data_IF_780023812295
#
_entry.id   IF_780023812295
#
_cell.length_a   1.000
_cell.length_b   1.000
_cell.length_c   1.000
_cell.angle_alpha   90.00
_cell.angle_beta   90.00
_cell.angle_gamma   90.00
#
_symmetry.space_group_name_H-M   'P 1'
#
loop_
_entity.id
_entity.type
_entity.pdbx_description
1 polymer ?
#
# COMPACT_ATOMS: atom_id res chain seq x y z
N UNK A 1 6.25 14.74 -4.63
CA UNK A 1 5.57 13.41 -3.85
C UNK A 1 5.84 12.40 -4.95
N UNK A 2 5.94 11.23 -3.84
CA UNK A 2 5.70 9.93 -4.68
C UNK A 2 4.83 9.07 -4.52
N UNK A 3 3.86 7.97 -5.17
CA UNK A 3 3.37 7.05 -4.78
C UNK A 3 3.97 5.93 -5.04
N UNK A 4 3.63 4.57 -3.76
CA UNK A 4 4.13 3.71 -4.00
C UNK A 4 3.15 2.47 -4.24
N UNK A 5 2.72 2.34 -5.45
CA UNK A 5 1.88 1.12 -5.61
C UNK A 5 1.93 -0.69 -5.59
N UNK A 6 1.54 -1.07 -4.54
CA UNK A 6 1.65 -2.30 -3.93
C UNK A 6 -0.17 -3.05 -4.45
N UNK A 7 0.09 -4.29 -5.19
CA UNK A 7 -1.11 -4.94 -5.68
C UNK A 7 -1.36 -6.34 -4.62
N UNK A 8 -2.44 -6.70 -4.53
CA UNK A 8 -2.40 -7.80 -4.06
C UNK A 8 -3.96 -8.97 -4.51
N UNK A 9 -4.14 -10.00 -4.58
CA UNK A 9 -5.28 -10.63 -4.44
C UNK A 9 -5.35 -11.68 -3.71
N UNK A 10 -6.66 -11.60 -3.43
CA UNK A 10 -7.09 -12.68 -2.13
C UNK A 10 -8.44 -13.37 -2.77
N UNK A 11 -8.95 -14.74 -2.21
CA UNK A 11 -10.56 -14.90 -2.79
C UNK A 11 -11.16 -14.15 -2.10
N UNK A 12 -12.33 -13.59 -2.50
CA UNK A 12 -13.13 -12.95 -1.86
C UNK A 12 -13.47 -13.14 -0.70
N UNK A 13 -13.94 -14.42 0.05
CA UNK A 13 -14.04 -15.20 1.33
C UNK A 13 -13.38 -14.27 2.21
N UNK A 14 -12.51 -14.60 2.46
CA UNK A 14 -11.29 -13.84 2.96
C UNK A 14 -10.63 -12.48 3.04
N UNK A 15 -11.33 -11.80 2.67
CA UNK A 15 -11.25 -10.03 1.73
C UNK A 15 -10.79 -9.14 2.93
N UNK A 16 -12.44 -9.31 3.81
CA UNK A 16 -12.48 -8.59 4.76
C UNK A 16 -11.47 -9.10 5.60
N UNK A 17 -10.78 -9.79 6.51
CA UNK A 17 -10.21 -10.59 7.45
C UNK A 17 -8.60 -9.55 6.80
N UNK A 18 -8.75 -9.92 5.39
CA UNK A 18 -7.43 -9.54 5.21
C UNK A 18 -6.94 -8.24 5.21
N UNK A 19 -7.91 -7.65 4.69
CA UNK A 19 -7.91 -5.42 4.92
C UNK A 19 -7.77 -5.51 6.63
N UNK A 20 -8.14 -6.12 7.50
CA UNK A 20 -8.45 -6.38 8.53
C UNK A 20 -6.64 -6.14 9.13
N UNK A 21 -6.22 -7.43 8.69
CA UNK A 21 -4.62 -7.59 8.67
C UNK A 21 -3.58 -6.86 8.43
N UNK A 22 -4.29 -6.18 6.94
CA UNK A 22 -3.57 -4.93 6.74
C UNK A 22 -3.47 -3.80 7.23
N UNK A 23 -4.94 -3.14 8.02
CA UNK A 23 -4.56 -2.29 9.15
C UNK A 23 -3.73 -2.22 10.15
N UNK A 24 -3.45 -3.50 10.55
CA UNK A 24 -2.75 -4.19 11.47
C UNK A 24 -1.31 -4.38 11.08
N UNK A 25 -0.62 -4.48 9.74
CA UNK A 25 0.83 -4.21 9.46
C UNK A 25 1.23 -3.02 8.63
N UNK A 26 0.99 -3.46 7.28
CA UNK A 26 1.59 -2.59 6.60
C UNK A 26 1.18 -1.31 6.56
N UNK A 27 -0.23 -0.98 6.31
CA UNK A 27 -0.99 -0.22 6.56
C UNK A 27 -0.39 0.89 7.88
N UNK A 28 -0.14 0.35 9.09
CA UNK A 28 0.38 0.59 10.32
C UNK A 28 1.58 1.54 10.08
N UNK A 29 2.66 0.06 9.56
CA UNK A 29 3.82 0.72 9.59
C UNK A 29 4.01 2.29 8.07
N UNK A 30 3.22 1.70 7.08
CA UNK A 30 3.47 3.50 6.54
C UNK A 30 3.31 4.26 7.21
N UNK A 31 1.88 4.36 8.06
CA UNK A 31 1.69 5.57 8.91
C UNK A 31 2.98 6.06 10.06
N UNK A 32 3.66 4.85 10.37
CA UNK A 32 4.32 4.99 11.25
C UNK A 32 6.24 5.48 10.90
N UNK A 33 5.96 5.56 9.40
CA UNK A 33 7.19 5.79 8.99
C UNK A 33 7.12 7.75 8.25
N UNK A 34 8.55 7.97 8.82
CA UNK A 34 8.35 9.62 8.70
C UNK A 34 8.87 9.72 7.33
N UNK A 35 8.11 10.83 6.57
CA UNK A 35 7.33 10.89 5.31
C UNK A 35 6.53 10.64 4.63
N UNK A 36 5.71 9.42 5.57
CA UNK A 36 4.67 9.15 4.74
C UNK A 36 3.34 9.91 4.61
N UNK A 37 2.93 10.19 3.77
CA UNK A 37 1.67 11.57 3.71
C UNK A 37 0.45 10.83 3.67
N UNK A 38 0.39 9.54 3.78
CA UNK A 38 -1.18 8.81 3.85
C UNK A 38 -1.14 7.74 2.86
N UNK A 39 -2.38 7.03 2.98
CA UNK A 39 -2.42 5.79 2.12
C UNK A 39 -3.54 5.69 1.75
N UNK A 40 -3.88 5.19 0.31
CA UNK A 40 -5.03 4.99 -0.25
C UNK A 40 -5.60 3.26 -0.21
N UNK A 41 -6.13 2.88 0.24
CA UNK A 41 -6.56 1.71 0.24
C UNK A 41 -7.95 1.37 -0.82
N UNK A 42 -7.57 0.63 -1.98
CA UNK A 42 -8.66 0.21 -3.09
C UNK A 42 -8.71 -1.03 -2.92
N UNK A 43 -10.24 -1.50 -3.29
CA UNK A 43 -10.06 -2.95 -3.82
C UNK A 43 -11.11 -3.17 -4.77
N UNK A 44 -11.08 -3.88 -5.63
CA UNK A 44 -12.13 -4.50 -6.60
C UNK A 44 -12.49 -5.94 -6.35
N UNK A 45 -14.24 -6.25 -7.08
CA UNK A 45 -14.30 -7.42 -6.95
C UNK A 45 -13.74 -8.24 -8.24
N UNK A 46 -13.55 -9.21 -8.71
CA UNK A 46 -13.37 -9.85 -10.38
C UNK A 46 -13.60 -11.29 -9.96
N UNK A 47 -15.23 -12.04 -10.05
CA UNK A 47 -14.77 -13.34 -10.14
C UNK A 47 -14.62 -14.23 -8.97
N UNK A 48 -14.90 -13.73 -7.91
CA UNK A 48 -15.08 -14.57 -6.46
C UNK A 48 -13.45 -14.41 -5.93
N UNK A 49 -12.57 -12.76 -6.99
CA UNK A 49 -11.49 -12.65 -5.88
C UNK A 49 -11.71 -11.39 -5.59
N UNK A 50 -10.71 -11.01 -4.55
CA UNK A 50 -10.47 -9.39 -4.44
C UNK A 50 -9.20 -9.02 -4.90
N UNK A 51 -9.22 -7.68 -5.38
CA UNK A 51 -7.97 -7.30 -5.76
C UNK A 51 -7.61 -5.80 -4.94
N UNK A 52 -6.61 -5.73 -3.92
CA UNK A 52 -6.27 -5.01 -3.20
C UNK A 52 -5.30 -3.94 -3.91
N UNK A 53 -5.15 -2.84 -3.70
CA UNK A 53 -4.59 -1.79 -4.19
C UNK A 53 -3.92 -0.61 -3.20
N UNK A 54 -3.24 -0.82 -2.50
CA UNK A 54 -2.58 0.08 -1.82
C UNK A 54 -1.72 1.21 -2.55
N UNK A 55 -2.00 2.18 -2.39
CA UNK A 55 -1.25 3.47 -3.03
C UNK A 55 -0.75 4.61 -1.67
N UNK A 56 0.41 4.37 -1.03
CA UNK A 56 1.06 5.09 -0.34
C UNK A 56 1.93 5.96 -0.63
N UNK A 57 1.81 7.36 -0.12
CA UNK A 57 2.10 8.16 -0.26
C UNK A 57 3.31 8.93 0.25
N UNK A 58 4.12 9.82 -0.33
CA UNK A 58 5.82 9.63 0.43
C UNK A 58 6.23 10.97 -0.01
N UNK A 59 6.60 11.83 0.35
CA UNK A 59 7.36 13.02 0.44
C UNK A 59 8.27 13.07 -0.45
N UNK A 60 9.56 11.76 -0.65
CA UNK A 60 10.29 11.43 -1.41
C UNK A 60 10.64 10.35 -1.37
N UNK A 61 11.88 10.03 -2.27
CA UNK A 61 12.19 8.19 -2.27
C UNK A 61 13.01 8.26 -1.25
N UNK A 62 13.47 9.37 -0.52
CA UNK A 62 14.53 9.15 0.49
C UNK A 62 13.10 8.59 1.91
N UNK A 63 11.70 8.81 1.86
CA UNK A 63 11.22 8.29 2.67
C UNK A 63 10.90 6.91 2.48
N UNK A 64 10.59 6.92 1.20
CA UNK A 64 10.32 5.36 0.73
C UNK A 64 11.38 4.74 1.30
N UNK A 65 12.38 4.91 1.34
CA UNK A 65 13.62 4.09 1.68
C UNK A 65 13.54 3.89 3.10
N UNK A 66 13.14 4.88 4.13
CA UNK A 66 12.70 4.43 5.67
C UNK A 66 12.32 3.21 6.04
N UNK A 67 11.03 3.39 4.74
CA UNK A 67 10.17 2.29 5.18
C UNK A 67 10.27 0.74 4.49
N UNK A 68 10.96 0.79 3.25
CA UNK A 68 11.23 -0.49 2.05
C UNK A 68 12.57 -0.71 2.03
N UNK A 69 13.67 0.04 2.76
CA UNK A 69 15.02 -0.10 2.48
C UNK A 69 15.31 0.25 1.40
N UNK A 70 16.84 -0.13 0.93
CA UNK A 70 17.21 -0.11 -0.10
C UNK A 70 16.78 -0.58 -1.29
N UNK A 71 16.05 -1.34 -1.66
CA UNK A 71 15.94 -1.77 -2.51
C UNK A 71 14.30 -1.49 -2.54
N UNK A 72 13.75 -0.68 -2.71
CA UNK A 72 12.50 -0.47 -2.81
C UNK A 72 11.56 -0.53 -4.03
N UNK A 73 12.16 -0.73 -4.85
CA UNK A 73 10.91 -2.03 -6.00
C UNK A 73 10.50 -3.30 -5.11
N UNK A 74 11.08 -3.43 -4.08
CA UNK A 74 10.53 -4.73 -3.65
C UNK A 74 9.77 -4.70 -2.50
N UNK A 75 8.56 -5.60 -2.40
CA UNK A 75 7.44 -5.69 -2.03
C UNK A 75 7.56 -6.36 -0.61
N UNK A 76 7.01 -5.27 0.10
CA UNK A 76 7.62 -5.92 1.87
C UNK A 76 6.51 -7.13 2.23
N UNK A 77 6.51 -7.79 3.00
CA UNK A 77 5.75 -8.92 3.24
C UNK A 77 5.42 -9.54 4.78
N UNK A 78 4.56 -9.43 4.72
CA UNK A 78 4.43 -9.84 6.78
C UNK A 78 4.10 -11.46 6.70
N UNK A 79 4.26 -11.74 7.63
CA UNK A 79 3.81 -13.17 8.32
C UNK A 79 2.76 -13.96 8.03
N UNK A 80 1.73 -13.51 7.69
CA UNK A 80 0.74 -14.21 7.66
C UNK A 80 -0.03 -13.90 6.05
N UNK A 81 0.92 -12.41 5.28
CA UNK A 81 0.27 -12.78 3.77
C UNK A 81 0.32 -14.01 3.21
N UNK A 82 0.86 -14.64 3.39
CA UNK A 82 0.78 -16.09 2.34
C UNK A 82 -0.50 -16.64 2.69
N UNK A 83 -0.70 -16.65 3.75
CA UNK A 83 -2.13 -16.75 3.93
C UNK A 83 -3.59 -16.92 3.36
N UNK A 84 -3.23 -15.48 2.44
CA UNK A 84 -3.78 -15.08 2.28
C UNK A 84 -3.77 -14.36 0.97
N UNK A 85 -2.93 -14.36 0.43
CA UNK A 85 -2.88 -13.73 -0.70
C UNK A 85 -2.55 -15.03 -1.65
N UNK A 86 -3.28 -14.76 -3.12
CA UNK A 86 -2.95 -15.86 -4.19
C UNK A 86 -1.55 -15.77 -4.74
N UNK A 87 -0.82 -14.75 -4.63
CA UNK A 87 0.50 -14.80 -5.44
C UNK A 87 0.92 -13.31 -4.25
N UNK A 88 2.30 -13.94 -3.91
CA UNK A 88 2.77 -12.72 -3.65
C UNK A 88 3.73 -12.30 -4.78
N UNK A 89 3.71 -10.77 -5.25
CA UNK A 89 4.31 -10.50 -6.07
C UNK A 89 5.32 -9.70 -5.26
N UNK A 90 6.68 -10.05 -6.07
CA UNK A 90 7.83 -9.75 -5.61
C UNK A 90 8.08 -8.35 -6.04
N UNK A 91 7.19 -7.37 -6.83
CA UNK A 91 7.45 -5.72 -6.69
C UNK A 91 6.50 -5.29 -6.95
N UNK A 92 6.72 -3.71 -6.17
CA UNK A 92 6.03 -2.72 -6.66
C UNK A 92 6.56 -1.88 -7.66
N UNK A 93 5.43 -0.81 -7.60
CA UNK A 93 5.88 0.13 -8.51
C UNK A 93 6.11 1.71 -8.17
N UNK A 94 6.91 2.91 -8.05
CA UNK A 94 6.94 4.00 -7.86
C UNK A 94 6.38 5.12 -8.86
N UNK A 95 5.49 6.36 -8.41
CA UNK A 95 5.52 7.19 -9.76
C UNK A 95 5.77 8.18 -9.13
N UNK A 96 6.17 9.27 -9.61
CA UNK A 96 6.09 10.49 -9.70
C UNK A 96 4.34 11.38 -9.38
N UNK A 97 4.06 11.99 -8.20
CA UNK A 97 2.75 12.65 -8.54
C UNK A 97 2.98 14.09 -8.89
N UNK A 98 2.41 14.27 -10.06
CA UNK A 98 2.20 15.35 -10.73
C UNK A 98 1.11 16.37 -10.48
N UNK A 99 -0.27 15.85 -9.86
CA UNK A 99 -1.50 16.53 -9.72
C UNK A 99 -2.02 15.59 -8.57
N UNK A 100 -2.49 16.34 -7.87
CA UNK A 100 -3.11 15.69 -6.57
C UNK A 100 -4.56 16.37 -6.25
N UNK A 101 -4.97 16.29 -5.77
CA UNK A 101 -6.87 16.69 -5.04
C UNK A 101 -6.31 17.86 -4.05
N UNK A 102 -6.84 18.93 -3.91
CA UNK A 102 -6.40 19.74 -2.53
C UNK A 102 -6.37 19.00 -1.50
N UNK A 103 -7.61 18.06 -1.08
CA UNK A 103 -7.47 17.92 -0.05
C UNK A 103 -6.49 16.63 0.43
N UNK A 104 -6.00 16.02 -0.60
CA UNK A 104 -4.70 15.06 -0.67
C UNK A 104 -3.42 15.89 -0.04
N UNK A 105 -3.54 17.18 -0.41
CA UNK A 105 -2.01 17.53 -0.12
C UNK A 105 -2.10 18.56 1.04
N UNK A 106 -3.78 18.88 1.78
CA UNK A 106 -3.58 19.66 2.87
C UNK A 106 -3.21 18.66 3.66
N UNK A 107 -4.27 18.04 3.79
CA UNK A 107 -3.69 17.25 4.66
C UNK A 107 -4.44 17.30 5.17
N UNK A 108 -5.09 17.87 5.12
CA UNK A 108 -6.04 17.99 5.73
C UNK A 108 -7.33 18.23 5.23
N UNK A 109 -7.57 18.78 5.20
CA UNK A 109 -8.52 19.71 4.79
C UNK A 109 -9.35 18.39 4.71
N UNK A 110 -10.03 18.56 4.80
CA UNK A 110 -10.58 17.94 3.89
C UNK A 110 -11.28 17.61 4.56
#
# INVERSE_FOLDING_TARGET
MIARIWHGVTPSVGADEYFNYLNRTGISDYRATAGNKGVLVLRRLDEGKTHFLLISLWESLAAVQQFAGTEIEKARYYPEDENYLLELEPQVQHYEILTAPSEAKCDVRS
#
